data_IF_801883616558
#
_entry.id   IF_801883616558
#
_cell.length_a   1.000
_cell.length_b   1.000
_cell.length_c   1.000
_cell.angle_alpha   90.00
_cell.angle_beta   90.00
_cell.angle_gamma   90.00
#
_symmetry.space_group_name_H-M   'P 1'
#
loop_
_entity.id
_entity.type
_entity.pdbx_description
1 polymer ?
#
# COMPACT_ATOMS: atom_id res chain seq x y z
N UNK A 1 13.87 -1.11 20.98
CA UNK A 1 13.76 0.24 21.45
C UNK A 1 13.87 -0.42 23.24
N UNK A 2 14.55 0.16 24.20
CA UNK A 2 14.09 -0.22 25.57
C UNK A 2 13.74 0.93 26.30
N UNK A 3 13.47 1.84 25.60
CA UNK A 3 12.97 3.34 26.29
C UNK A 3 11.66 2.97 27.02
N UNK A 4 10.53 2.48 26.44
CA UNK A 4 9.36 2.37 27.03
C UNK A 4 8.49 1.08 27.11
N UNK A 5 7.91 0.29 27.88
CA UNK A 5 7.23 -1.02 27.50
C UNK A 5 5.70 -0.61 27.21
N UNK A 6 5.36 -1.29 25.99
CA UNK A 6 3.25 -0.38 26.07
C UNK A 6 2.72 -1.77 25.85
N UNK A 7 3.58 -2.42 26.37
CA UNK A 7 3.03 -4.17 26.07
C UNK A 7 2.31 -4.04 27.45
N UNK A 8 1.53 -4.97 27.75
CA UNK A 8 0.27 -5.69 28.96
C UNK A 8 1.21 -6.65 29.60
N UNK A 9 2.38 -6.82 28.98
CA UNK A 9 3.36 -8.37 28.96
C UNK A 9 4.50 -7.68 29.26
N UNK A 10 5.43 -7.75 30.70
CA UNK A 10 6.56 -7.27 30.92
C UNK A 10 8.02 -7.89 29.93
N UNK A 11 8.53 -7.18 29.88
CA UNK A 11 9.26 -7.59 28.96
C UNK A 11 10.60 -7.75 29.74
N UNK A 12 11.49 -8.76 29.70
CA UNK A 12 13.00 -9.20 30.17
C UNK A 12 14.10 -9.26 29.07
N UNK A 13 15.12 -8.77 29.47
CA UNK A 13 16.58 -8.90 28.85
C UNK A 13 17.64 -9.29 29.92
N UNK A 14 18.44 -10.29 29.02
CA UNK A 14 20.01 -10.25 29.73
C UNK A 14 20.93 -9.63 28.40
N UNK A 15 21.77 -9.13 29.17
CA UNK A 15 22.61 -8.68 28.51
C UNK A 15 24.10 -9.40 29.21
N UNK A 16 24.58 -10.37 28.39
CA UNK A 16 25.64 -11.23 29.02
C UNK A 16 26.81 -10.20 28.08
N UNK A 17 27.94 -10.05 28.95
CA UNK A 17 29.22 -9.07 28.20
C UNK A 17 30.39 -10.21 28.26
N UNK A 18 30.77 -10.16 26.51
CA UNK A 18 31.66 -11.11 26.34
C UNK A 18 33.53 -10.60 26.25
N UNK A 19 33.88 -11.46 26.78
CA UNK A 19 35.37 -10.23 26.68
C UNK A 19 36.01 -10.12 25.40
N UNK A 20 36.81 -8.65 25.14
CA UNK A 20 37.27 -8.38 23.70
C UNK A 20 38.31 -9.36 23.59
N UNK A 21 39.47 -10.47 24.30
CA UNK A 21 39.84 -11.04 23.97
C UNK A 21 40.19 -12.60 24.35
N UNK A 22 40.45 -13.49 23.91
CA UNK A 22 40.12 -15.10 24.08
C UNK A 22 41.05 -15.11 25.63
N UNK A 23 40.26 -14.99 26.85
CA UNK A 23 40.45 -14.87 28.08
C UNK A 23 39.45 -15.47 28.59
N UNK A 24 39.61 -16.49 29.31
CA UNK A 24 38.29 -17.11 30.43
C UNK A 24 38.23 -16.14 31.52
N UNK A 25 37.04 -15.60 31.27
CA UNK A 25 36.34 -14.83 32.81
C UNK A 25 36.33 -15.71 33.67
N UNK A 26 36.60 -14.84 35.06
CA UNK A 26 36.42 -15.60 36.11
C UNK A 26 35.24 -15.55 36.91
N UNK A 27 34.02 -14.23 36.17
CA UNK A 27 33.18 -14.65 36.94
C UNK A 27 32.19 -14.03 35.54
N UNK A 28 31.08 -14.46 35.07
CA UNK A 28 30.02 -14.30 33.65
C UNK A 28 29.15 -12.92 34.63
N UNK A 29 28.67 -12.17 34.22
CA UNK A 29 28.14 -10.93 34.94
C UNK A 29 26.99 -10.84 33.70
N UNK A 30 25.49 -11.13 33.82
CA UNK A 30 24.74 -10.47 33.66
C UNK A 30 23.55 -9.77 33.69
N UNK A 31 23.70 -8.52 32.88
CA UNK A 31 22.54 -7.47 33.60
C UNK A 31 21.45 -7.74 32.85
N UNK A 32 20.72 -8.32 33.98
CA UNK A 32 19.14 -8.53 33.75
C UNK A 32 18.19 -7.35 33.44
N UNK A 33 17.86 -6.70 32.85
CA UNK A 33 17.33 -5.52 32.61
C UNK A 33 14.99 -6.15 32.42
N UNK A 34 14.49 -5.40 33.64
CA UNK A 34 13.18 -6.19 33.70
C UNK A 34 12.80 -4.31 33.41
N UNK A 35 11.48 -4.59 32.34
CA UNK A 35 10.33 -2.85 32.53
C UNK A 35 9.04 -3.98 32.70
N UNK A 36 8.88 -2.60 33.20
CA UNK A 36 6.98 -3.53 33.80
C UNK A 36 5.99 -3.17 32.57
N UNK A 37 5.15 -3.77 32.54
CA UNK A 37 3.98 -3.46 31.66
C UNK A 37 3.53 -2.03 32.13
N UNK A 38 3.45 -1.49 30.82
CA UNK A 38 2.43 0.11 30.21
C UNK A 38 0.78 -0.68 31.23
N UNK A 39 0.64 0.82 31.88
CA UNK A 39 -1.10 1.07 32.36
C UNK A 39 -1.95 0.05 30.83
N UNK A 40 -2.61 -0.38 31.42
CA UNK A 40 -3.68 -0.97 29.84
C UNK A 40 -4.12 -0.12 29.14
N UNK A 41 -4.48 -0.03 27.88
CA UNK A 41 -4.88 0.86 27.13
C UNK A 41 -6.19 0.51 27.55
N UNK A 42 -7.13 1.33 27.76
CA UNK A 42 -8.91 0.99 27.61
C UNK A 42 -9.48 0.44 26.86
N UNK A 43 -9.79 -0.74 26.01
CA UNK A 43 -10.32 -0.80 24.72
C UNK A 43 -11.64 -0.29 24.65
N UNK A 44 -11.89 0.31 23.60
CA UNK A 44 -13.06 0.70 22.92
C UNK A 44 -14.00 1.63 23.92
N UNK A 45 -12.48 2.65 24.15
CA UNK A 45 -12.75 4.06 24.90
C UNK A 45 -12.04 5.05 24.39
N UNK A 46 -12.78 6.22 24.44
CA UNK A 46 -12.14 7.68 23.84
C UNK A 46 -10.59 7.76 24.75
N UNK A 47 -10.71 7.48 26.20
CA UNK A 47 -9.40 7.23 27.03
C UNK A 47 -8.32 6.67 26.46
N UNK A 48 -8.72 5.11 26.02
CA UNK A 48 -8.02 4.37 25.47
C UNK A 48 -7.20 4.78 24.12
N UNK A 49 -8.18 5.63 23.10
CA UNK A 49 -7.83 5.69 22.11
C UNK A 49 -6.69 7.03 21.81
N UNK A 50 -6.77 8.01 22.93
CA UNK A 50 -5.92 9.37 23.18
C UNK A 50 -4.33 8.69 23.65
N UNK A 51 -4.54 7.35 24.88
CA UNK A 51 -3.09 6.97 25.08
C UNK A 51 -2.58 5.88 24.37
N UNK A 52 -3.32 5.17 22.90
CA UNK A 52 -2.96 4.45 21.59
C UNK A 52 -2.27 5.78 20.73
N UNK A 53 -3.23 6.39 20.71
CA UNK A 53 -2.40 7.73 19.61
C UNK A 53 -1.24 8.01 20.70
N UNK A 54 -0.90 8.78 21.66
CA UNK A 54 0.33 9.22 22.07
C UNK A 54 1.18 8.01 22.05
N UNK A 55 0.93 6.66 22.06
CA UNK A 55 2.22 5.65 22.27
C UNK A 55 2.28 5.14 20.92
N UNK A 56 1.47 5.17 20.24
CA UNK A 56 1.83 4.89 18.30
C UNK A 56 2.57 6.29 17.86
N UNK A 57 2.61 7.12 18.21
CA UNK A 57 3.48 8.88 17.86
C UNK A 57 5.01 8.36 18.57
N UNK A 58 5.26 7.96 19.69
CA UNK A 58 6.77 7.46 20.81
C UNK A 58 7.22 6.47 19.77
N UNK A 59 6.52 5.57 19.63
CA UNK A 59 6.83 4.34 19.18
C UNK A 59 7.59 4.56 17.75
N UNK A 60 7.13 5.40 17.07
CA UNK A 60 7.47 5.76 15.86
C UNK A 60 8.74 6.82 15.97
N UNK A 61 8.79 7.23 16.87
CA UNK A 61 9.58 8.38 16.92
C UNK A 61 9.16 9.57 16.51
N UNK A 62 8.42 10.04 16.07
CA UNK A 62 7.23 10.93 15.42
C UNK A 62 7.96 12.28 15.73
N UNK A 63 8.47 13.49 14.92
CA UNK A 63 9.23 14.51 15.30
C UNK A 63 8.23 15.97 16.55
N UNK A 64 7.23 15.57 15.59
CA UNK A 64 5.76 16.31 16.63
C UNK A 64 5.29 15.82 17.11
N UNK A 65 4.47 15.80 18.27
CA UNK A 65 2.94 14.86 18.90
C UNK A 65 2.08 15.59 19.54
N UNK A 66 1.14 15.03 19.60
CA UNK A 66 0.22 15.67 20.64
C UNK A 66 0.79 15.98 22.00
N UNK A 67 0.01 17.31 22.67
CA UNK A 67 0.20 17.67 24.29
C UNK A 67 -1.28 17.29 24.62
N UNK A 68 -0.67 16.06 25.51
CA UNK A 68 -1.53 14.96 26.30
C UNK A 68 -2.35 16.00 27.18
N UNK A 69 -2.16 17.27 27.68
CA UNK A 69 -2.91 18.24 28.66
C UNK A 69 -4.23 19.25 28.17
N UNK A 70 -3.92 18.89 26.13
CA UNK A 70 -5.00 19.51 25.51
C UNK A 70 -6.19 18.16 25.33
N UNK A 71 -7.29 18.77 24.88
CA UNK A 71 -8.76 17.54 24.12
C UNK A 71 -8.32 17.20 23.21
N UNK A 72 -8.18 15.61 22.79
CA UNK A 72 -7.56 15.15 21.57
C UNK A 72 -8.96 15.99 20.58
N UNK A 73 -9.62 16.38 20.69
CA UNK A 73 -10.74 17.19 19.98
C UNK A 73 -9.41 18.44 18.88
N UNK A 74 -9.01 18.93 20.01
CA UNK A 74 -8.10 19.93 19.41
C UNK A 74 -6.50 19.33 18.74
N UNK A 75 -6.06 18.53 18.81
CA UNK A 75 -4.97 17.39 18.15
C UNK A 75 -5.12 17.45 16.77
N UNK A 76 -3.94 18.34 16.13
CA UNK A 76 -4.39 18.11 14.64
C UNK A 76 -3.93 16.79 14.15
N UNK A 77 -4.51 16.72 12.68
CA UNK A 77 -4.65 15.44 12.25
C UNK A 77 -5.57 13.95 13.00
N UNK A 78 -6.48 14.58 14.09
CA UNK A 78 -7.03 13.74 14.30
C UNK A 78 -8.39 13.84 13.94
N UNK A 79 -9.20 13.24 13.80
CA UNK A 79 -11.14 13.69 13.41
C UNK A 79 -11.75 12.22 15.03
N UNK A 80 -12.66 13.43 15.75
CA UNK A 80 -13.61 12.46 16.02
C UNK A 80 -14.67 12.27 15.87
N UNK A 81 -15.59 10.96 15.75
CA UNK A 81 -16.76 10.72 15.27
C UNK A 81 -17.74 12.01 16.22
N UNK A 82 -18.62 12.61 15.33
CA UNK A 82 -20.05 13.06 15.81
C UNK A 82 -21.22 12.62 15.73
N UNK A 83 -22.19 13.01 16.52
CA UNK A 83 -23.08 12.26 16.77
C UNK A 83 -24.31 11.98 15.28
N UNK A 84 -23.82 13.32 14.43
CA UNK A 84 -24.37 13.38 13.45
C UNK A 84 -23.86 13.10 12.04
N UNK A 85 -22.52 12.41 12.01
CA UNK A 85 -21.88 11.54 11.09
C UNK A 85 -22.41 10.30 10.75
N UNK A 86 -22.74 10.54 9.32
CA UNK A 86 -22.93 8.92 8.94
C UNK A 86 -21.99 8.15 8.90
N UNK A 87 -22.84 6.60 9.83
CA UNK A 87 -22.06 5.37 10.07
C UNK A 87 -21.96 5.40 11.56
N UNK A 88 -22.13 6.74 11.95
CA UNK A 88 -21.68 7.02 13.90
C UNK A 88 -22.55 6.06 14.53
N UNK A 89 -22.12 5.13 15.71
CA UNK A 89 -22.41 4.86 16.75
C UNK A 89 -22.56 5.29 17.48
N UNK A 90 -23.58 5.20 19.36
CA UNK A 90 -23.51 5.73 20.57
C UNK A 90 -22.29 5.49 21.12
N UNK A 91 -21.44 4.61 20.62
CA UNK A 91 -20.76 4.14 21.23
C UNK A 91 -19.61 4.29 20.53
N UNK A 92 -19.21 5.15 19.52
CA UNK A 92 -18.15 6.00 18.50
C UNK A 92 -17.95 6.87 18.72
N UNK A 93 -18.85 7.82 19.55
CA UNK A 93 -19.02 9.04 19.93
C UNK A 93 -17.76 9.57 20.49
N UNK A 94 -17.06 10.58 20.01
CA UNK A 94 -16.27 10.80 20.47
C UNK A 94 -14.93 10.23 20.06
N UNK A 95 -14.88 8.56 19.93
CA UNK A 95 -13.72 7.95 19.85
C UNK A 95 -12.71 8.45 18.58
N UNK A 96 -11.59 7.92 18.29
CA UNK A 96 -10.94 8.37 16.73
C UNK A 96 -11.88 7.29 15.27
N UNK A 97 -11.93 8.58 14.99
CA UNK A 97 -12.46 8.16 13.33
C UNK A 97 -11.78 8.23 12.38
N UNK A 98 -10.41 9.13 12.17
CA UNK A 98 -9.18 9.93 11.75
C UNK A 98 -8.55 9.78 12.28
N UNK A 99 -6.56 9.12 11.91
CA UNK A 99 -5.68 9.63 12.27
C UNK A 99 -4.60 9.72 11.43
N UNK A 100 -3.43 10.99 11.64
CA UNK A 100 -2.61 10.98 10.58
C UNK A 100 -1.19 11.01 11.57
N UNK A 101 -0.74 9.66 11.55
CA UNK A 101 0.86 9.60 12.01
C UNK A 101 1.87 10.09 10.55
N UNK A 102 2.45 11.22 10.76
CA UNK A 102 3.77 12.15 9.81
C UNK A 102 4.69 12.42 10.33
N UNK A 103 6.01 12.16 9.39
CA UNK A 103 7.14 12.75 10.33
C UNK A 103 7.98 11.90 11.29
N UNK A 104 8.15 10.94 10.69
CA UNK A 104 8.87 9.96 11.76
C UNK A 104 9.72 9.39 11.09
N UNK A 105 10.81 8.54 12.39
CA UNK A 105 11.76 7.88 11.58
C UNK A 105 11.08 6.48 12.75
N UNK A 106 10.95 5.29 11.98
CA UNK A 106 11.03 3.98 12.85
C UNK A 106 11.88 3.02 12.11
N UNK A 107 12.50 2.10 12.90
CA UNK A 107 12.69 0.78 13.01
C UNK A 107 12.19 -0.23 12.92
N UNK A 108 10.76 -0.20 13.53
CA UNK A 108 9.82 -1.46 13.59
C UNK A 108 8.59 -1.44 12.73
N UNK A 109 7.85 -2.60 12.55
CA UNK A 109 6.82 -2.18 12.09
C UNK A 109 5.66 -1.55 12.48
N UNK A 110 4.59 -1.61 11.83
CA UNK A 110 3.29 -0.85 12.63
C UNK A 110 2.91 -1.01 14.19
N UNK A 111 3.37 0.10 14.90
CA UNK A 111 3.23 -0.43 16.66
C UNK A 111 2.04 -1.32 17.11
N UNK A 112 1.87 -1.83 18.26
CA UNK A 112 1.22 -2.52 18.46
C UNK A 112 0.19 -2.22 18.77
N UNK A 113 -0.02 -0.80 19.61
CA UNK A 113 -1.01 -0.11 19.99
C UNK A 113 -2.54 0.26 18.54
N UNK A 114 -2.07 0.35 17.63
CA UNK A 114 -2.85 0.71 16.69
C UNK A 114 -3.69 -0.07 17.14
N UNK A 115 -3.77 -1.34 17.45
CA UNK A 115 -4.99 -2.25 17.37
C UNK A 115 -6.23 -1.60 18.43
N UNK A 116 -5.82 -0.64 19.40
CA UNK A 116 -6.50 0.18 19.94
C UNK A 116 -7.85 1.08 19.66
N UNK A 117 -7.26 1.49 18.06
CA UNK A 117 -7.71 2.50 17.43
C UNK A 117 -9.26 1.87 16.72
N UNK A 118 -10.30 0.60 17.41
CA UNK A 118 -11.04 -0.02 16.50
C UNK A 118 -11.94 0.86 16.14
N UNK A 119 -12.27 2.02 16.71
CA UNK A 119 -13.68 2.98 16.04
C UNK A 119 -13.11 3.67 14.88
N UNK A 120 -11.54 3.78 14.23
CA UNK A 120 -10.73 3.91 13.23
C UNK A 120 -11.68 4.05 11.81
N UNK A 121 -12.11 4.51 10.82
CA UNK A 121 -12.34 4.45 9.58
C UNK A 121 -11.42 4.55 8.92
N UNK A 122 -9.95 5.80 9.07
CA UNK A 122 -9.39 5.93 8.66
C UNK A 122 -7.69 6.28 9.03
N UNK A 123 -6.89 5.73 9.11
CA UNK A 123 -5.49 6.10 9.39
C UNK A 123 -4.41 6.19 8.09
N UNK A 124 -3.31 6.96 8.60
CA UNK A 124 -2.53 7.75 8.14
C UNK A 124 -0.93 7.46 8.48
N UNK A 125 -0.36 6.55 8.12
CA UNK A 125 1.29 6.17 8.13
C UNK A 125 2.14 6.66 7.22
N UNK A 126 2.65 8.14 7.19
CA UNK A 126 3.72 8.94 5.99
C UNK A 126 5.14 9.09 6.75
N UNK A 127 6.16 8.52 6.32
CA UNK A 127 7.32 8.39 6.89
C UNK A 127 7.69 9.26 5.56
N UNK A 128 8.71 10.41 5.99
CA UNK A 128 9.27 10.91 4.66
C UNK A 128 10.93 11.50 5.37
N UNK A 129 11.15 10.38 6.17
CA UNK A 129 12.73 10.66 6.80
C UNK A 129 13.31 9.57 6.86
N UNK A 130 12.58 8.49 6.39
CA UNK A 130 13.45 6.94 6.14
C UNK A 130 13.61 6.47 5.15
N UNK A 131 15.33 7.04 5.43
CA UNK A 131 16.54 7.13 4.20
C UNK A 131 17.16 5.53 3.98
N UNK A 132 16.76 5.23 5.49
CA UNK A 132 17.16 3.52 5.39
C UNK A 132 16.77 2.69 4.52
N UNK A 133 17.48 1.36 4.24
CA UNK A 133 16.61 0.45 3.19
C UNK A 133 15.94 -0.24 4.58
N UNK A 134 14.96 -0.27 5.76
CA UNK A 134 14.66 -1.28 6.23
C UNK A 134 14.08 -2.53 4.98
N UNK A 135 13.58 -3.68 6.06
CA UNK A 135 12.91 -4.50 5.40
C UNK A 135 11.22 -5.00 6.29
N UNK A 136 10.46 -4.02 6.31
CA UNK A 136 9.18 -3.71 7.59
C UNK A 136 8.33 -4.35 6.98
N UNK A 137 7.48 -4.66 7.85
CA UNK A 137 6.35 -5.65 7.81
C UNK A 137 4.64 -4.99 8.45
N UNK A 138 4.20 -4.54 8.32
CA UNK A 138 2.63 -4.13 8.69
C UNK A 138 2.28 -4.87 9.87
N UNK A 139 3.27 -5.97 10.84
CA UNK A 139 2.53 -6.87 11.94
C UNK A 139 1.25 -7.33 11.29
N UNK A 140 0.75 -8.26 12.67
CA UNK A 140 -0.88 -8.30 13.13
C UNK A 140 -1.80 -7.50 12.86
N UNK A 141 -1.41 -6.24 14.12
CA UNK A 141 -1.84 -5.70 14.81
C UNK A 141 -2.94 -4.68 14.37
N UNK A 142 -2.69 -4.53 13.01
CA UNK A 142 -3.90 -3.30 11.86
C UNK A 142 -4.63 -3.82 11.94
N UNK A 143 -4.56 -4.84 11.32
CA UNK A 143 -5.86 -6.14 10.88
C UNK A 143 -6.83 -6.75 11.98
N UNK A 144 -6.83 -5.76 13.06
CA UNK A 144 -7.53 -6.11 14.37
C UNK A 144 -9.02 -5.30 14.02
N UNK A 145 -8.52 -3.83 13.21
CA UNK A 145 -9.42 -3.15 12.66
C UNK A 145 -10.41 -3.09 11.49
N UNK A 146 -11.51 -3.73 12.42
CA UNK A 146 -11.89 -3.80 11.32
C UNK A 146 -13.27 -2.93 10.63
N UNK A 147 -13.18 -1.62 11.25
CA UNK A 147 -14.43 -0.88 10.91
C UNK A 147 -13.02 0.25 9.73
N UNK A 148 -11.63 -0.07 9.51
CA UNK A 148 -10.83 0.34 8.91
C UNK A 148 -11.41 0.47 6.98
N UNK A 149 -11.67 2.21 6.95
CA UNK A 149 -12.31 1.91 5.03
C UNK A 149 -10.98 2.30 4.45
N UNK A 150 -9.77 3.37 4.80
CA UNK A 150 -9.02 3.62 4.40
C UNK A 150 -7.84 3.51 5.14
N UNK A 151 -6.46 3.38 4.15
CA UNK A 151 -5.18 2.85 4.60
C UNK A 151 -4.34 3.35 4.12
N UNK A 152 -3.09 4.03 4.38
CA UNK A 152 -2.20 5.26 3.70
C UNK A 152 -1.01 4.24 4.80
N UNK A 153 -0.01 3.68 4.07
CA UNK A 153 0.97 3.17 4.52
C UNK A 153 2.07 3.85 3.35
N UNK A 154 2.70 4.90 3.53
CA UNK A 154 3.65 5.35 3.05
C UNK A 154 4.78 5.65 3.00
N UNK A 155 6.21 5.71 2.46
CA UNK A 155 7.30 5.92 2.55
C UNK A 155 7.93 5.17 4.23
N UNK A 156 7.31 4.09 4.55
CA UNK A 156 7.56 3.24 5.74
C UNK A 156 8.45 2.25 5.67
N UNK A 157 8.95 1.88 4.33
CA UNK A 157 10.00 1.39 3.86
C UNK A 157 9.24 -0.42 4.46
N UNK A 158 7.87 -0.29 4.00
CA UNK A 158 7.38 -2.25 4.08
C UNK A 158 8.04 -3.08 2.57
N UNK A 159 8.38 -4.33 3.03
CA UNK A 159 8.70 -5.15 1.75
C UNK A 159 7.84 -6.19 1.96
N UNK A 160 6.35 -6.45 2.08
CA UNK A 160 5.52 -7.19 2.75
C UNK A 160 4.27 -6.56 3.37
N UNK A 161 3.47 -7.33 3.24
CA UNK A 161 2.28 -7.47 4.24
C UNK A 161 2.00 -8.55 5.10
N UNK A 162 1.69 -8.36 5.99
CA UNK A 162 1.34 -9.77 6.72
C UNK A 162 0.04 -10.40 6.73
N UNK A 163 -0.19 -11.60 6.52
CA UNK A 163 -0.89 -12.75 6.64
C UNK A 163 -2.51 -12.16 6.67
N UNK A 164 -2.55 -11.59 8.08
CA UNK A 164 -3.50 -11.45 8.90
C UNK A 164 -4.08 -10.49 8.21
N UNK A 165 -3.15 -9.55 7.27
CA UNK A 165 -4.11 -8.73 6.68
C UNK A 165 -5.35 -8.44 6.08
N UNK A 166 -5.64 -9.98 5.28
CA UNK A 166 -6.72 -9.95 4.96
C UNK A 166 -7.83 -9.77 5.98
N UNK A 167 -7.66 -9.10 6.81
CA UNK A 167 -8.83 -9.35 8.38
C UNK A 167 -9.28 -7.69 8.36
N UNK A 168 -8.74 -7.01 7.18
CA UNK A 168 -9.29 -5.87 7.01
C UNK A 168 -10.51 -5.63 5.55
N UNK A 169 -11.14 -6.67 5.71
CA UNK A 169 -12.16 -7.00 5.05
C UNK A 169 -13.05 -5.72 4.43
N UNK A 170 -13.30 -4.39 4.91
CA UNK A 170 -13.96 -3.24 4.85
C UNK A 170 -13.53 -2.16 3.81
N UNK A 171 -12.23 -2.52 3.32
CA UNK A 171 -10.82 -1.60 2.82
C UNK A 171 -11.56 -1.09 1.81
N UNK A 172 -11.59 0.17 1.16
CA UNK A 172 -12.68 1.00 0.32
C UNK A 172 -11.07 1.29 -0.50
N UNK A 173 -9.97 1.84 0.14
CA UNK A 173 -8.74 2.64 0.08
C UNK A 173 -7.69 2.06 0.48
N UNK A 174 -6.33 1.61 -0.44
CA UNK A 174 -5.37 1.45 0.40
C UNK A 174 -4.11 2.04 -0.45
N UNK A 175 -3.29 2.82 -0.07
CA UNK A 175 -2.20 3.61 -0.57
C UNK A 175 -1.00 2.82 0.38
N UNK A 176 0.27 1.97 -0.71
CA UNK A 176 1.42 1.80 -0.86
C UNK A 176 2.15 2.03 -0.89
N UNK A 177 2.40 3.70 -1.19
CA UNK A 177 3.33 4.18 -2.66
C UNK A 177 4.41 4.38 -1.71
N UNK A 178 5.74 4.48 -2.45
CA UNK A 178 6.65 4.51 -1.69
C UNK A 178 7.27 4.06 -0.65
N UNK A 179 7.12 2.51 -0.75
CA UNK A 179 8.22 1.97 0.05
C UNK A 179 8.55 0.63 -0.50
N UNK A 180 8.66 -0.35 -0.34
CA UNK A 180 10.21 -1.35 -0.81
C UNK A 180 9.51 -2.34 -1.32
N UNK A 181 8.71 -2.42 -1.48
CA UNK A 181 7.72 -4.08 -2.55
C UNK A 181 8.72 -4.75 -3.69
N UNK A 182 9.49 -5.39 -3.53
CA UNK A 182 10.19 -6.58 -4.66
C UNK A 182 8.94 -6.67 -5.80
N UNK A 183 7.55 -7.45 -4.46
CA UNK A 183 6.41 -7.93 -5.68
C UNK A 183 5.63 -7.51 -4.99
N UNK A 184 4.12 -7.43 -5.84
CA UNK A 184 2.76 -7.31 -5.44
C UNK A 184 2.31 -8.43 -3.97
N UNK A 185 1.63 -7.68 -2.73
CA UNK A 185 1.75 -8.64 -2.05
C UNK A 185 0.53 -9.66 -2.37
N UNK A 186 0.83 -11.20 -2.01
CA UNK A 186 -0.13 -12.33 -2.47
C UNK A 186 -1.62 -12.23 -1.39
N UNK A 187 -1.35 -11.40 -0.45
CA UNK A 187 -2.85 -11.26 0.17
C UNK A 187 -3.60 -9.87 -0.57
N UNK A 188 -3.41 -9.02 -1.87
CA UNK A 188 -4.03 -8.40 -2.04
C UNK A 188 -4.46 -8.95 -3.79
N UNK A 189 -5.68 -9.61 -3.60
CA UNK A 189 -6.71 -10.06 -4.36
C UNK A 189 -8.32 -9.64 -4.29
N UNK A 190 -8.94 -9.67 -5.30
CA UNK A 190 -10.19 -8.89 -4.44
C UNK A 190 -11.17 -9.53 -3.91
N UNK A 191 -10.92 -10.87 -3.68
CA UNK A 191 -11.70 -11.98 -2.64
C UNK A 191 -11.19 -11.63 -1.51
N UNK A 192 -9.92 -11.35 -0.86
CA UNK A 192 -9.91 -10.79 0.10
C UNK A 192 -10.24 -9.31 0.66
N UNK A 193 -10.31 -8.17 -0.31
CA UNK A 193 -10.42 -7.12 -0.54
C UNK A 193 -11.88 -6.41 -1.33
N UNK A 194 -13.29 -7.30 -0.97
CA UNK A 194 -14.10 -7.08 -1.92
C UNK A 194 -15.37 -5.97 -1.96
N UNK A 195 -14.21 -4.34 -1.34
CA UNK A 195 -15.13 -3.22 -1.23
C UNK A 195 -13.78 -2.48 -1.59
N UNK A 196 -12.59 -2.66 -2.08
CA UNK A 196 -11.91 -1.93 -2.42
C UNK A 196 -12.03 -1.53 -3.98
N UNK A 197 -12.13 -0.18 -3.62
CA UNK A 197 -12.19 0.59 -5.19
C UNK A 197 -11.08 1.47 -5.20
N UNK A 198 -9.91 1.51 -4.73
CA UNK A 198 -8.70 2.10 -5.16
C UNK A 198 -7.41 1.55 -4.27
N UNK A 199 -6.45 1.35 -5.34
CA UNK A 199 -5.43 0.63 -5.07
C UNK A 199 -4.32 1.23 -5.54
N UNK A 200 -2.95 1.86 -4.55
CA UNK A 200 -1.64 2.43 -4.84
C UNK A 200 -0.64 1.99 -4.44
N UNK A 201 0.34 1.40 -5.40
CA UNK A 201 1.41 0.77 -5.28
C UNK A 201 2.83 1.30 -5.76
N UNK A 202 2.60 2.58 -6.10
CA UNK A 202 3.81 3.30 -6.84
C UNK A 202 4.84 3.90 -6.32
N UNK A 203 6.17 3.83 -6.57
CA UNK A 203 7.55 4.50 -6.69
C UNK A 203 7.49 3.47 -5.29
N UNK A 204 7.37 2.26 -5.70
CA UNK A 204 7.79 1.15 -4.86
C UNK A 204 9.34 0.71 -4.80
N UNK A 205 10.65 2.03 -5.34
CA UNK A 205 11.70 1.43 -5.99
C UNK A 205 12.84 1.65 -4.83
N UNK A 206 13.23 0.83 -4.42
CA UNK A 206 14.63 1.34 -2.81
C UNK A 206 15.71 2.06 -3.61
N UNK A 207 15.93 1.18 -4.37
CA UNK A 207 17.49 1.46 -5.72
C UNK A 207 17.18 2.08 -7.04
N UNK A 208 17.21 3.79 -7.79
CA UNK A 208 17.21 3.72 -9.05
C UNK A 208 18.09 2.86 -9.54
N UNK A 209 17.49 2.39 -10.74
CA UNK A 209 18.26 1.01 -12.02
C UNK A 209 17.32 1.37 -13.18
N UNK A 210 18.22 1.65 -13.87
CA UNK A 210 17.74 2.06 -15.50
C UNK A 210 18.41 1.25 -16.58
N UNK A 211 18.82 0.49 -15.90
CA UNK A 211 19.60 -0.84 -16.90
C UNK A 211 19.17 -2.23 -16.22
N UNK A 212 18.17 -2.79 -16.27
CA UNK A 212 18.17 -4.18 -15.52
C UNK A 212 18.84 -5.25 -16.09
N UNK A 213 18.98 -5.26 -17.67
CA UNK A 213 19.57 -6.36 -18.10
C UNK A 213 21.38 -6.21 -17.53
N UNK A 214 22.33 -5.44 -17.43
CA UNK A 214 23.42 -5.10 -16.37
C UNK A 214 23.36 -4.63 -15.47
N UNK A 215 22.18 -4.74 -14.17
CA UNK A 215 22.16 -4.20 -12.64
C UNK A 215 23.15 -6.18 -12.14
N UNK A 216 23.77 -5.73 -11.33
CA UNK A 216 23.77 -7.30 -10.57
C UNK A 216 23.22 -6.46 -9.28
N UNK A 217 22.44 -5.68 -8.59
CA UNK A 217 22.04 -5.13 -7.29
C UNK A 217 20.81 -6.35 -7.55
N UNK A 218 20.77 -6.35 -6.24
CA UNK A 218 19.33 -6.92 -5.24
C UNK A 218 18.96 -6.42 -4.53
N UNK A 219 17.69 -6.76 -4.09
CA UNK A 219 16.62 -5.89 -3.30
C UNK A 219 17.07 -4.34 -3.40
N UNK A 220 16.64 -4.21 -4.71
CA UNK A 220 16.07 -2.50 -5.13
C UNK A 220 14.42 -2.54 -5.29
N UNK A 221 13.87 -3.14 -4.84
CA UNK A 221 12.49 -2.65 -4.71
C UNK A 221 11.43 -2.94 -5.99
N UNK A 222 10.73 -2.31 -6.18
CA UNK A 222 10.00 -1.51 -7.40
C UNK A 222 9.02 -2.95 -8.05
N UNK A 223 8.42 -3.63 -7.61
CA UNK A 223 7.89 -5.06 -8.05
C UNK A 223 8.42 -6.14 -9.38
N UNK A 224 9.80 -5.92 -9.07
CA UNK A 224 10.67 -6.04 -10.29
C UNK A 224 10.26 -7.93 -10.29
N UNK A 225 9.74 -8.70 -9.31
CA UNK A 225 9.67 -9.87 -9.14
C UNK A 225 8.47 -10.40 -9.64
N UNK A 226 7.27 -9.18 -9.57
CA UNK A 226 5.74 -9.53 -9.81
C UNK A 226 6.09 -10.42 -11.33
N UNK A 227 6.84 -10.07 -12.65
CA UNK A 227 6.80 -10.09 -13.38
C UNK A 227 7.81 -11.27 -14.59
N UNK A 228 8.77 -11.14 -13.20
CA UNK A 228 10.23 -12.22 -13.28
C UNK A 228 10.14 -13.58 -14.06
N UNK A 229 9.38 -14.25 -13.64
CA UNK A 229 8.97 -15.94 -14.42
C UNK A 229 7.92 -15.86 -16.11
N UNK A 230 6.86 -15.15 -15.10
CA UNK A 230 5.68 -15.21 -16.13
C UNK A 230 5.95 -14.30 -17.61
N UNK A 231 6.92 -13.27 -17.43
CA UNK A 231 7.03 -12.14 -18.51
C UNK A 231 5.71 -11.19 -18.97
N UNK A 232 5.18 -10.92 -17.91
CA UNK A 232 3.65 -10.74 -18.25
C UNK A 232 3.10 -9.74 -16.74
N UNK A 233 2.52 -8.66 -17.20
CA UNK A 233 2.13 -7.69 -16.15
C UNK A 233 0.64 -8.78 -15.14
N UNK A 234 0.63 -8.45 -14.43
CA UNK A 234 -0.07 -8.90 -12.85
C UNK A 234 -0.90 -8.75 -13.12
N UNK A 235 -2.00 -9.89 -13.96
CA UNK A 235 -3.15 -10.41 -14.88
C UNK A 235 -4.28 -10.11 -13.42
N UNK A 236 -4.01 -10.77 -12.24
CA UNK A 236 -4.96 -10.61 -11.21
C UNK A 236 -5.30 -9.62 -10.83
N UNK A 237 -4.36 -8.22 -11.11
CA UNK A 237 -5.01 -6.74 -11.17
C UNK A 237 -5.91 -6.13 -12.19
N UNK A 238 -5.82 -6.90 -13.29
CA UNK A 238 -6.34 -6.05 -14.29
C UNK A 238 -7.91 -6.81 -14.24
N UNK A 239 -8.39 -8.06 -13.26
CA UNK A 239 -9.58 -8.93 -12.93
C UNK A 239 -10.55 -7.93 -12.04
N UNK A 240 -9.96 -7.13 -11.42
CA UNK A 240 -10.74 -6.43 -10.14
C UNK A 240 -11.83 -5.33 -10.77
N UNK A 241 -13.03 -5.91 -11.10
CA UNK A 241 -14.45 -5.18 -11.54
C UNK A 241 -14.57 -4.19 -10.63
N UNK A 242 -14.43 -3.93 -9.59
CA UNK A 242 -14.35 -2.68 -8.72
C UNK A 242 -13.64 -1.65 -8.70
N UNK A 243 -12.30 -2.01 -8.73
CA UNK A 243 -11.81 -0.55 -9.17
C UNK A 243 -11.78 0.60 -9.70
N UNK A 244 -11.63 1.42 -9.27
CA UNK A 244 -12.01 3.06 -10.09
C UNK A 244 -10.05 3.81 -9.66
N UNK A 245 -9.36 3.52 -9.43
CA UNK A 245 -7.79 3.16 -9.44
C UNK A 245 -7.01 2.50 -9.41
N UNK A 246 -6.29 2.36 -9.89
CA UNK A 246 -4.82 1.67 -10.15
C UNK A 246 -3.59 2.58 -10.52
N UNK A 247 -2.44 2.68 -9.00
CA UNK A 247 -1.52 3.38 -9.54
C UNK A 247 -0.37 2.25 -9.18
N UNK A 248 0.42 2.00 -10.60
CA UNK A 248 1.42 1.52 -10.39
C UNK A 248 2.81 1.63 -11.01
N UNK A 249 2.79 3.42 -11.08
CA UNK A 249 3.87 3.88 -11.84
C UNK A 249 5.04 3.64 -11.24
N UNK A 250 6.58 4.10 -11.38
CA UNK A 250 7.78 4.86 -11.35
C UNK A 250 8.07 2.98 -9.98
N UNK A 251 7.96 1.96 -11.10
CA UNK A 251 8.16 1.04 -10.55
C UNK A 251 9.25 -0.06 -11.51
N UNK A 252 9.39 -1.66 -11.96
CA UNK A 252 10.33 -2.20 -12.50
C UNK A 252 9.38 -3.29 -13.22
N UNK A 253 8.15 -3.28 -12.89
CA UNK A 253 7.21 -4.23 -13.64
C UNK A 253 7.65 -4.36 -15.35
N UNK A 254 7.50 -5.41 -15.88
CA UNK A 254 8.50 -5.57 -16.86
C UNK A 254 8.03 -6.55 -17.61
N UNK A 255 8.02 -7.10 -19.44
CA UNK A 255 7.31 -7.65 -19.92
C UNK A 255 6.06 -7.34 -20.32
N UNK A 256 4.88 -7.88 -20.92
CA UNK A 256 3.97 -7.58 -21.96
C UNK A 256 2.34 -7.50 -21.20
N UNK A 257 1.83 -6.64 -21.43
CA UNK A 257 0.43 -6.52 -20.98
C UNK A 257 -0.56 -7.72 -21.34
N UNK A 258 -0.81 -8.58 -20.57
CA UNK A 258 -1.95 -9.84 -21.14
C UNK A 258 -3.04 -9.17 -22.12
N UNK A 259 -3.39 -9.81 -23.08
CA UNK A 259 -4.66 -9.54 -23.40
C UNK A 259 -5.89 -9.91 -23.43
N UNK A 260 -5.86 -10.91 -22.48
CA UNK A 260 -6.99 -10.96 -21.74
C UNK A 260 -8.06 -11.64 -22.47
N UNK A 261 -7.82 -12.61 -24.19
CA UNK A 261 -8.68 -13.00 -24.99
C UNK A 261 -9.35 -14.19 -24.15
N UNK A 262 -9.22 -14.54 -22.94
CA UNK A 262 -9.90 -15.81 -22.58
C UNK A 262 -10.90 -15.15 -21.08
N UNK A 263 -11.13 -13.71 -21.20
CA UNK A 263 -11.62 -13.09 -20.13
C UNK A 263 -12.90 -12.74 -20.49
N UNK A 264 -13.97 -12.63 -19.55
CA UNK A 264 -15.27 -11.80 -19.70
C UNK A 264 -15.13 -10.50 -20.65
N UNK A 265 -15.90 -10.39 -21.76
CA UNK A 265 -16.20 -9.43 -22.61
C UNK A 265 -17.14 -8.49 -22.49
N UNK A 266 -17.36 -7.52 -23.17
CA UNK A 266 -18.55 -6.67 -23.41
C UNK A 266 -19.50 -7.56 -24.00
N UNK A 267 -21.31 -6.96 -23.46
CA UNK A 267 -22.23 -7.58 -23.97
C UNK A 267 -23.24 -7.05 -24.75
N UNK A 268 -24.35 -6.68 -25.09
CA UNK A 268 -25.14 -6.25 -25.71
C UNK A 268 -25.95 -5.39 -24.78
N UNK A 269 -26.35 -6.50 -23.06
CA UNK A 269 -26.52 -5.81 -22.41
C UNK A 269 -25.86 -5.04 -21.69
N UNK A 270 -24.62 -4.95 -21.87
CA UNK A 270 -23.65 -4.02 -21.04
C UNK A 270 -23.90 -2.98 -21.74
N UNK A 271 -24.21 -2.63 -22.90
CA UNK A 271 -24.28 -1.32 -23.70
C UNK A 271 -25.43 -0.91 -23.16
N UNK A 272 -26.42 -1.54 -23.55
CA UNK A 272 -27.62 -1.18 -23.60
C UNK A 272 -27.75 -0.39 -22.05
N UNK A 273 -26.89 -1.15 -21.11
CA UNK A 273 -27.42 -0.64 -19.58
C UNK A 273 -26.52 0.66 -19.09
N UNK A 274 -25.72 1.54 -20.29
CA UNK A 274 -24.73 2.26 -20.11
C UNK A 274 -24.61 3.16 -21.30
N UNK A 275 -25.33 4.63 -20.96
CA UNK A 275 -25.85 5.48 -22.34
C UNK A 275 -24.58 5.90 -23.06
N UNK A 276 -23.35 5.54 -22.44
CA UNK A 276 -21.93 6.40 -22.91
C UNK A 276 -21.49 5.31 -23.92
N UNK A 277 -21.52 3.72 -23.45
CA UNK A 277 -20.54 2.64 -24.15
C UNK A 277 -21.25 2.40 -25.49
N UNK A 278 -20.24 2.42 -26.83
CA UNK A 278 -20.20 1.89 -27.52
C UNK A 278 -20.90 0.90 -27.87
N UNK A 279 -21.76 0.49 -29.58
CA UNK A 279 -21.64 -1.01 -30.15
C UNK A 279 -20.43 -1.44 -30.33
N UNK A 280 -19.53 -0.68 -30.83
CA UNK A 280 -18.53 -1.87 -31.07
C UNK A 280 -17.72 -2.42 -30.00
N UNK A 281 -17.88 -1.98 -28.79
CA UNK A 281 -17.22 -2.70 -27.48
C UNK A 281 -17.19 -4.49 -27.33
N UNK A 282 -18.52 -4.56 -28.12
CA UNK A 282 -19.20 -5.87 -27.84
C UNK A 282 -17.72 -7.16 -28.22
N UNK A 283 -17.76 -7.49 -27.40
CA UNK A 283 -16.57 -8.77 -27.88
C UNK A 283 -15.43 -8.46 -27.51
N UNK A 284 -15.11 -7.56 -27.35
CA UNK A 284 -13.85 -6.57 -26.23
C UNK A 284 -13.71 -7.16 -25.49
N UNK A 285 -12.51 -7.64 -24.26
CA UNK A 285 -12.49 -7.72 -23.48
C UNK A 285 -12.58 -6.82 -22.52
N UNK A 286 -13.47 -7.22 -20.89
CA UNK A 286 -14.52 -5.96 -20.24
C UNK A 286 -13.25 -6.23 -19.17
N UNK A 287 -12.12 -5.30 -19.21
CA UNK A 287 -11.10 -5.37 -18.18
C UNK A 287 -10.92 -4.01 -17.44
N UNK A 288 -10.61 -3.94 -16.32
CA UNK A 288 -10.90 -2.67 -15.38
C UNK A 288 -12.41 -1.92 -15.83
N UNK A 289 -13.63 -2.20 -15.87
CA UNK A 289 -14.48 -1.11 -16.54
C UNK A 289 -15.23 -0.38 -15.84
N UNK A 290 -14.61 0.19 -14.57
CA UNK A 290 -15.19 1.04 -13.77
C UNK A 290 -13.97 2.06 -13.47
N UNK A 291 -12.48 1.59 -14.02
CA UNK A 291 -11.58 2.79 -13.91
C UNK A 291 -10.81 3.85 -14.18
N UNK A 292 -10.87 4.78 -13.02
CA UNK A 292 -10.75 6.13 -13.81
C UNK A 292 -9.62 6.74 -13.56
N UNK A 293 -8.83 5.84 -12.58
CA UNK A 293 -7.30 6.40 -12.41
C UNK A 293 -6.36 5.54 -12.43
N UNK A 294 -5.39 4.82 -13.56
CA UNK A 294 -4.93 3.81 -14.47
C UNK A 294 -3.64 4.85 -14.71
N UNK A 295 -2.17 4.28 -13.41
CA UNK A 295 -1.17 4.38 -14.26
C UNK A 295 -0.49 3.45 -14.13
N UNK A 296 0.50 3.35 -15.57
CA UNK A 296 1.64 2.12 -15.12
C UNK A 296 2.73 2.62 -15.75
N UNK A 297 3.20 4.07 -16.09
CA UNK A 297 4.31 4.73 -16.85
C UNK A 297 5.61 4.52 -15.71
N UNK A 298 6.44 4.75 -16.52
CA UNK A 298 8.19 4.80 -15.78
C UNK A 298 8.22 3.54 -15.08
N UNK A 299 7.68 2.47 -16.06
CA UNK A 299 8.12 0.62 -15.58
C UNK A 299 9.26 0.64 -16.83
N UNK A 300 9.32 -1.42 -16.96
CA UNK A 300 9.91 -1.87 -17.92
C UNK A 300 9.14 -2.33 -19.07
N UNK A 301 8.11 -2.30 -19.02
CA UNK A 301 7.14 -2.84 -20.10
C UNK A 301 7.17 -2.80 -21.48
N UNK A 302 7.03 -3.79 -22.05
CA UNK A 302 7.12 -3.95 -23.29
C UNK A 302 6.36 -4.99 -24.75
N UNK A 303 6.64 -4.56 -25.68
CA UNK A 303 5.92 -5.45 -26.59
C UNK A 303 4.66 -4.68 -27.06
N UNK A 304 3.13 -5.26 -27.03
CA UNK A 304 2.13 -4.24 -27.89
C UNK A 304 1.27 -4.13 -26.78
N UNK A 305 0.61 -3.13 -27.18
CA UNK A 305 -0.24 -2.46 -25.93
C UNK A 305 -1.41 -3.37 -26.60
N UNK A 306 -2.81 -4.50 -25.66
CA UNK A 306 -3.88 -4.55 -26.37
C UNK A 306 -5.01 -4.32 -26.20
N UNK A 307 -5.53 -4.83 -27.46
CA UNK A 307 -6.86 -3.81 -27.53
C UNK A 307 -7.86 -3.84 -26.67
N UNK A 308 -8.07 -4.34 -25.64
CA UNK A 308 -8.96 -3.49 -24.44
C UNK A 308 -7.97 -2.48 -23.99
N UNK A 309 -6.99 -2.16 -23.93
CA UNK A 309 -6.36 -1.29 -23.30
C UNK A 309 -6.72 0.15 -24.46
N UNK A 310 -6.61 -0.39 -25.90
CA UNK A 310 -6.28 0.63 -26.92
C UNK A 310 -7.86 1.35 -27.24
N UNK A 311 -9.04 -0.11 -26.85
CA UNK A 311 -10.31 0.62 -26.61
C UNK A 311 -11.12 0.63 -25.78
N UNK A 312 -10.21 1.04 -24.31
CA UNK A 312 -11.15 1.10 -23.14
C UNK A 312 -12.30 2.21 -23.30
N UNK A 313 -13.12 2.19 -22.97
CA UNK A 313 -13.81 3.82 -22.88
C UNK A 313 -13.30 4.88 -22.27
N UNK A 314 -12.86 4.62 -20.98
CA UNK A 314 -12.30 5.94 -20.38
C UNK A 314 -10.71 5.96 -21.03
N UNK A 315 -9.83 5.73 -21.90
CA UNK A 315 -8.52 5.54 -22.45
C UNK A 315 -8.17 7.40 -22.74
N UNK A 316 -8.82 8.26 -23.32
CA UNK A 316 -8.36 9.45 -23.41
C UNK A 316 -8.55 10.44 -22.00
N UNK A 317 -9.28 9.83 -21.02
CA UNK A 317 -9.30 10.65 -19.62
C UNK A 317 -8.23 9.81 -18.92
N UNK A 318 -7.91 9.02 -19.31
CA UNK A 318 -6.77 8.26 -18.36
C UNK A 318 -5.33 9.23 -18.60
N UNK A 319 -5.36 9.96 -19.35
CA UNK A 319 -3.68 10.39 -20.30
C UNK A 319 -3.01 9.40 -20.46
N UNK A 320 -3.43 8.52 -21.79
CA UNK A 320 -2.26 7.44 -22.09
C UNK A 320 -1.25 7.97 -22.19
N UNK A 321 -0.75 9.33 -22.89
CA UNK A 321 0.56 9.06 -23.27
C UNK A 321 1.50 9.23 -22.11
N UNK A 322 1.11 10.10 -21.06
CA UNK A 322 1.68 10.36 -19.91
C UNK A 322 1.52 9.32 -19.07
N UNK A 323 0.43 8.36 -18.55
CA UNK A 323 0.26 7.64 -17.49
C UNK A 323 0.30 6.34 -18.05
N UNK A 324 0.02 5.56 -19.40
CA UNK A 324 0.50 4.23 -19.45
C UNK A 324 1.61 4.00 -20.21
N UNK A 325 1.46 4.66 -21.15
CA UNK A 325 2.35 4.54 -22.34
C UNK A 325 4.13 4.84 -22.26
N UNK A 326 4.13 5.79 -21.66
CA UNK A 326 5.52 6.39 -21.14
C UNK A 326 6.42 5.17 -20.24
N UNK A 327 7.50 4.63 -21.04
CA UNK A 327 7.97 3.49 -20.27
C UNK A 327 9.84 4.00 -20.38
N UNK A 328 10.53 3.87 -19.48
CA UNK A 328 11.98 4.00 -19.25
C UNK A 328 12.60 2.91 -19.05
N UNK A 329 14.22 3.28 -19.81
CA UNK A 329 15.68 2.19 -19.10
C UNK A 329 15.26 1.00 -20.22
N UNK A 330 15.35 -0.27 -19.40
CA UNK A 330 15.81 -1.87 -20.12
C UNK A 330 15.18 -2.66 -18.97
N UNK A 331 14.51 -3.72 -19.68
CA UNK A 331 13.89 -4.78 -18.75
C UNK A 331 15.43 -5.86 -18.47
N UNK A 332 15.08 -6.62 -18.34
CA UNK A 332 15.74 -7.67 -17.20
C UNK A 332 16.57 -8.57 -18.85
N UNK A 333 15.83 -8.46 -20.14
CA UNK A 333 16.76 -9.36 -20.88
C UNK A 333 17.61 -8.00 -22.22
N UNK A 334 17.57 -7.33 -21.71
CA UNK A 334 17.90 -5.97 -22.45
C UNK A 334 17.06 -5.54 -23.29
N UNK A 335 15.98 -5.62 -23.76
CA UNK A 335 15.23 -4.76 -24.33
C UNK A 335 14.59 -3.79 -23.89
N UNK A 336 14.63 -2.24 -24.35
CA UNK A 336 14.23 -0.91 -24.48
C UNK A 336 12.61 -0.90 -24.14
N UNK A 337 12.63 -0.61 -22.84
CA UNK A 337 11.01 -0.17 -22.37
C UNK A 337 10.24 0.48 -23.45
N UNK A 338 8.83 0.45 -23.42
CA UNK A 338 8.22 0.75 -24.79
C UNK A 338 7.34 -0.21 -25.50
N UNK A 339 6.72 0.57 -25.73
CA UNK A 339 5.38 -0.80 -27.00
C UNK A 339 5.60 -0.18 -28.28
N UNK A 340 5.58 -1.23 -28.74
CA UNK A 340 5.43 -1.48 -30.50
C UNK A 340 4.74 -0.94 -31.43
N UNK A 341 3.28 -0.59 -30.86
CA UNK A 341 2.16 -0.49 -31.90
C UNK A 341 1.54 0.91 -30.77
N UNK A 342 2.11 1.86 -30.25
CA UNK A 342 2.11 2.99 -29.52
C UNK A 342 1.62 4.04 -30.44
N UNK A 343 0.06 4.57 -30.25
CA UNK A 343 -0.53 5.29 -30.98
C UNK A 343 0.10 6.54 -30.83
N UNK A 344 0.26 7.42 -32.44
CA UNK A 344 1.03 8.37 -32.44
C UNK A 344 -0.04 9.87 -31.75
N UNK A 345 -1.09 9.66 -31.97
CA UNK A 345 -2.34 10.35 -31.38
C UNK A 345 -3.87 9.28 -31.05
N UNK A 346 -5.10 9.87 -30.77
CA UNK A 346 -6.26 9.56 -30.70
C UNK A 346 -6.87 9.34 -31.84
N UNK A 347 -6.74 9.24 -32.81
CA UNK A 347 -7.58 9.84 -34.03
C UNK A 347 -8.22 8.16 -33.98
N UNK A 348 -7.26 7.05 -34.13
CA UNK A 348 -7.83 5.51 -34.07
C UNK A 348 -8.82 5.18 -33.06
N UNK A 349 -8.48 6.04 -31.51
CA UNK A 349 -9.44 5.41 -30.75
C UNK A 349 -11.02 6.47 -30.99
N UNK A 350 -10.88 7.55 -31.52
CA UNK A 350 -12.06 8.76 -31.78
C UNK A 350 -12.61 7.75 -32.86
N UNK A 351 -12.23 7.61 -34.23
CA UNK A 351 -12.99 6.72 -35.17
C UNK A 351 -13.69 5.24 -34.89
N UNK A 352 -12.98 4.79 -33.63
CA UNK A 352 -13.85 3.42 -32.86
C UNK A 352 -14.86 3.56 -32.85
N UNK A 353 -15.28 4.58 -31.73
CA UNK A 353 -16.27 5.18 -30.88
C UNK A 353 -17.47 6.78 -31.65
N UNK A 354 -16.95 6.84 -32.92
CA UNK A 354 -17.98 7.45 -33.64
C UNK A 354 -18.73 6.12 -34.26
#
# INVERSE_FOLDING_TARGET
>A
NWGINSADSMRNATISFKPKKEIQLAVHDDLNITQQASEPIKVDTRAGDSVALLSIARALNMWESWESSEDMSNWENIELWEKDMDGCTDDMVGRVKYARFFMFNTKEGIPFEVQYLTAAEELVFYSNTNSTLYNLSTGEYISKLKQLKRLTISAYGLTELDPSFTGLENLEFLDLSGNNFEKIPSVLTKENFPHLHALRLNTNQRIIIYDLYNSTTTNFGGLFQETNETREFPRRLLEWDKLDTLVLSVNYLQGHIPDMKDYTTYTQEDINAADSLPQALVGIPKVLPNIKQFSINLNRLTGELPEWLLRHPALDWLDPYTLIFTQEGKDKDGKTAGFSNEPINLNDYYEFYE
#
